data_IF_865806369442
#
_entry.id   IF_865806369442
#
_cell.length_a   1.000
_cell.length_b   1.000
_cell.length_c   1.000
_cell.angle_alpha   90.00
_cell.angle_beta   90.00
_cell.angle_gamma   90.00
#
_symmetry.space_group_name_H-M   'P 1'
#
loop_
_entity.id
_entity.type
_entity.pdbx_description
1 polymer ?
#
# COMPACT_ATOMS: atom_id res chain seq x y z
N UNK A 1 0.00 -23.20 1.08
CA UNK A 1 1.37 -22.67 1.05
C UNK A 1 1.60 -21.47 0.14
N UNK A 2 0.75 -20.47 1.21
CA UNK A 2 0.62 -19.24 0.16
C UNK A 2 2.78 -18.76 0.10
N UNK A 3 3.39 -18.31 -0.59
CA UNK A 3 4.55 -17.85 -0.88
C UNK A 3 4.54 -16.59 -0.29
N UNK A 4 5.54 -15.96 0.39
CA UNK A 4 5.17 -14.83 0.79
C UNK A 4 6.49 -13.78 -0.48
N UNK A 5 5.33 -12.53 -0.82
CA UNK A 5 6.33 -11.64 -2.03
C UNK A 5 6.57 -10.65 -1.56
N UNK A 6 7.76 -9.74 -1.78
CA UNK A 6 7.52 -8.41 -1.61
C UNK A 6 7.60 -7.07 -2.58
N UNK A 7 6.93 -5.96 -2.55
CA UNK A 7 6.81 -5.32 -3.39
C UNK A 7 7.54 -3.67 -3.11
N UNK A 8 7.42 -3.05 -3.95
CA UNK A 8 8.09 -1.34 -3.66
C UNK A 8 7.03 -0.70 -4.49
N UNK A 9 6.70 0.63 -3.63
CA UNK A 9 5.45 1.79 -4.14
C UNK A 9 6.56 3.05 -4.01
N UNK A 10 5.80 3.34 -4.49
CA UNK A 10 5.97 5.08 -4.81
C UNK A 10 4.81 6.21 -5.02
N UNK A 11 4.74 7.73 -4.80
CA UNK A 11 3.71 8.89 -4.98
C UNK A 11 4.30 8.62 -6.62
N UNK A 12 3.41 9.71 -7.61
CA UNK A 12 3.81 9.97 -8.65
C UNK A 12 5.51 10.76 -8.53
N UNK A 13 5.10 11.27 -7.41
CA UNK A 13 6.57 12.33 -7.31
C UNK A 13 7.98 11.12 -6.87
N UNK A 14 7.77 10.65 -6.75
CA UNK A 14 8.74 9.68 -5.91
C UNK A 14 9.30 10.21 -4.42
N UNK A 15 8.69 11.82 -4.02
CA UNK A 15 9.24 11.98 -2.51
C UNK A 15 8.50 10.65 -1.83
N UNK A 16 7.57 9.89 -1.63
CA UNK A 16 6.99 9.31 -1.08
C UNK A 16 7.74 7.50 -1.48
N UNK A 17 8.37 6.86 -0.80
CA UNK A 17 8.73 5.14 -1.26
C UNK A 17 8.89 4.46 -0.01
N UNK A 18 8.33 3.06 -0.59
CA UNK A 18 7.77 2.64 0.87
C UNK A 18 7.93 1.15 0.40
N UNK A 19 8.35 -0.04 0.79
CA UNK A 19 8.50 -1.18 0.48
C UNK A 19 8.05 -2.56 1.47
N UNK A 20 6.75 -3.16 1.38
CA UNK A 20 6.79 -4.02 1.93
C UNK A 20 6.38 -5.70 1.60
N UNK A 21 6.05 -6.62 2.26
CA UNK A 21 5.68 -7.97 1.83
C UNK A 21 4.17 -8.36 2.53
N UNK A 22 3.88 -9.38 1.82
CA UNK A 22 2.53 -9.79 1.69
C UNK A 22 2.54 -11.73 1.57
N UNK A 23 1.85 -12.53 2.37
CA UNK A 23 1.45 -13.42 2.41
C UNK A 23 -0.31 -13.53 2.40
N UNK A 24 -0.59 -14.42 0.97
CA UNK A 24 -0.52 -14.28 0.12
C UNK A 24 0.22 -13.18 -0.78
N UNK A 25 0.26 -13.17 -2.13
CA UNK A 25 0.91 -12.40 -2.39
C UNK A 25 -0.23 -11.15 -3.01
N UNK A 26 0.41 -10.15 -2.95
CA UNK A 26 -0.83 -9.20 -3.74
C UNK A 26 -2.09 -9.69 -4.47
N UNK A 27 -1.70 -10.57 -5.60
CA UNK A 27 -2.04 -10.71 -6.91
C UNK A 27 -2.88 -12.23 -6.68
N UNK A 28 -2.96 -12.49 -5.31
CA UNK A 28 -3.87 -13.56 -5.04
C UNK A 28 -4.79 -12.89 -4.05
N UNK A 29 -4.61 -11.73 -3.21
CA UNK A 29 -5.35 -11.22 -2.86
C UNK A 29 -6.44 -10.55 -2.83
N UNK A 30 -7.73 -9.94 -2.05
CA UNK A 30 -8.52 -9.48 -2.19
C UNK A 30 -8.19 -8.54 -2.58
N UNK A 31 -8.69 -7.56 -3.55
CA UNK A 31 -8.47 -6.30 -3.57
C UNK A 31 -9.83 -4.98 -3.15
N UNK A 32 -9.87 -4.50 -2.03
CA UNK A 32 -10.87 -4.13 -1.46
C UNK A 32 -11.32 -2.65 -2.21
N UNK A 33 -12.24 -2.32 -2.88
CA UNK A 33 -13.33 -0.81 -3.51
C UNK A 33 -14.27 -0.84 -2.27
N UNK A 34 -13.67 0.30 -1.38
CA UNK A 34 -14.48 0.88 -0.26
C UNK A 34 -15.46 1.58 -0.72
N UNK A 35 -16.53 1.82 -0.51
CA UNK A 35 -17.86 2.70 -1.12
C UNK A 35 -17.89 3.77 -0.42
N UNK A 36 -17.09 4.18 0.66
CA UNK A 36 -16.87 5.77 1.41
C UNK A 36 -16.60 6.46 0.67
N UNK A 37 -17.50 8.13 0.66
CA UNK A 37 -17.15 9.04 -0.36
C UNK A 37 -15.77 9.58 -0.91
N UNK A 38 -14.54 9.29 0.25
CA UNK A 38 -13.65 9.92 0.07
C UNK A 38 -12.85 8.72 -0.79
N UNK A 39 -13.06 7.85 -0.29
CA UNK A 39 -12.82 6.36 -1.44
C UNK A 39 -13.46 6.41 -3.07
N UNK A 40 -14.29 6.18 -2.99
CA UNK A 40 -14.93 6.53 -4.05
C UNK A 40 -14.92 7.57 -4.84
N UNK A 41 -14.74 9.09 -4.43
CA UNK A 41 -14.08 10.18 -5.56
C UNK A 41 -12.90 10.38 -5.94
N UNK A 42 -12.24 9.79 -4.57
CA UNK A 42 -10.39 9.20 -5.45
C UNK A 42 -10.27 8.00 -6.18
N UNK A 43 -11.20 6.77 -6.28
CA UNK A 43 -11.40 5.87 -6.96
C UNK A 43 -10.34 5.22 -6.22
N UNK A 44 -10.24 5.10 -5.07
CA UNK A 44 -8.88 3.92 -4.07
C UNK A 44 -8.91 2.41 -4.13
N UNK A 45 -8.11 1.75 -4.78
CA UNK A 45 -7.98 0.20 -4.52
C UNK A 45 -7.04 -0.21 -3.44
N UNK A 46 -7.75 -0.65 -2.33
CA UNK A 46 -6.90 -0.66 -1.59
C UNK A 46 -6.75 -2.67 -0.85
N UNK A 47 -5.70 -2.60 -1.11
CA UNK A 47 -4.91 -4.01 -0.06
C UNK A 47 -4.32 -3.82 1.56
N UNK A 48 -4.50 -4.37 2.52
CA UNK A 48 -4.14 -4.20 3.54
C UNK A 48 -2.47 -5.10 4.49
N UNK A 49 -2.24 -4.23 4.73
CA UNK A 49 -0.08 -5.44 5.22
C UNK A 49 -0.81 -4.72 6.63
N UNK A 50 -0.23 -5.47 7.50
CA UNK A 50 0.25 -4.72 8.74
C UNK A 50 1.64 -4.09 8.66
N UNK A 51 1.76 -3.02 9.64
CA UNK A 51 2.41 -1.98 9.54
C UNK A 51 3.91 -2.58 9.92
N UNK A 52 4.18 -3.49 10.34
CA UNK A 52 5.11 -4.05 11.06
C UNK A 52 6.00 -4.92 9.73
N UNK A 53 5.29 -5.63 8.70
CA UNK A 53 6.02 -5.34 7.45
C UNK A 53 6.06 -4.65 6.53
N UNK A 54 5.54 -3.15 6.87
CA UNK A 54 5.79 -1.95 5.78
C UNK A 54 7.40 -1.40 5.90
N UNK A 55 8.29 -1.15 5.46
CA UNK A 55 9.52 -0.36 5.13
C UNK A 55 9.30 1.03 4.68
N UNK A 56 9.22 2.10 5.51
CA UNK A 56 9.22 3.25 4.57
C UNK A 56 10.27 4.48 4.72
N UNK A 57 10.78 4.27 3.52
CA UNK A 57 11.56 5.26 2.82
C UNK A 57 11.71 6.48 2.04
N UNK A 58 10.87 7.29 3.55
CA UNK A 58 10.77 8.47 3.04
C UNK A 58 10.84 9.51 4.48
N UNK A 59 11.17 10.89 4.04
CA UNK A 59 10.41 11.65 5.21
C UNK A 59 9.05 11.57 5.35
N UNK A 60 9.49 12.17 6.61
CA UNK A 60 7.77 12.18 7.67
C UNK A 60 7.39 13.29 6.73
N UNK A 61 7.70 14.04 6.46
CA UNK A 61 7.56 15.69 6.16
C UNK A 61 6.98 15.72 4.90
N UNK A 62 7.16 14.59 3.98
CA UNK A 62 6.70 14.11 2.58
C UNK A 62 5.35 13.96 2.57
N UNK A 63 4.26 13.58 3.70
CA UNK A 63 3.11 13.76 3.48
C UNK A 63 2.48 14.49 3.87
N UNK A 64 1.29 15.17 3.92
CA UNK A 64 0.35 15.51 5.07
C UNK A 64 -0.21 15.21 5.74
N UNK A 65 -0.19 15.84 7.00
CA UNK A 65 -1.15 15.48 8.11
C UNK A 65 -2.80 15.41 8.00
#
# INVERSE_FOLDING_TARGET
MSDQKSYTASCHCGAVKLSFSTSPPIEETDVVSCNCSICHINGYMLTYVPTSKITFEMDKDAVTV
#
